data_IF_618537507628
#
_entry.id   IF_618537507628
#
_cell.length_a   1.000
_cell.length_b   1.000
_cell.length_c   1.000
_cell.angle_alpha   90.00
_cell.angle_beta   90.00
_cell.angle_gamma   90.00
#
_symmetry.space_group_name_H-M   'P 1'
#
loop_
_entity.id
_entity.type
_entity.pdbx_description
1 polymer ?
#
# COMPACT_ATOMS: atom_id res chain seq x y z
N UNK A 1 2.82 7.33 9.03
CA UNK A 1 3.34 7.41 10.44
C UNK A 1 3.56 9.06 10.57
N UNK A 2 3.63 10.08 12.38
CA UNK A 2 4.01 10.96 11.85
C UNK A 2 5.41 11.10 12.65
N UNK A 3 6.42 12.07 12.00
CA UNK A 3 7.58 11.76 11.69
C UNK A 3 9.03 11.66 12.67
N UNK A 4 7.65 12.40 13.79
CA UNK A 4 8.78 12.06 15.36
C UNK A 4 8.48 11.14 16.14
N UNK A 5 7.89 10.03 15.24
CA UNK A 5 7.32 8.42 16.14
C UNK A 5 7.97 7.45 15.39
N UNK A 6 8.25 8.21 13.99
CA UNK A 6 8.76 6.98 13.03
C UNK A 6 9.68 5.97 13.48
N UNK A 7 10.98 6.65 14.25
CA UNK A 7 11.89 5.78 14.87
C UNK A 7 11.45 5.34 15.88
N UNK A 8 10.63 5.83 17.16
CA UNK A 8 10.21 4.91 18.25
C UNK A 8 9.05 3.42 17.50
N UNK A 9 8.31 3.46 16.61
CA UNK A 9 7.84 3.03 15.79
C UNK A 9 8.51 1.56 15.24
N UNK A 10 9.45 2.23 14.44
CA UNK A 10 10.30 0.77 14.00
C UNK A 10 11.25 -0.07 15.50
N UNK A 11 11.32 0.72 16.20
CA UNK A 11 12.67 0.28 17.70
C UNK A 11 11.40 -0.65 18.43
N UNK A 12 10.06 -0.12 18.05
CA UNK A 12 9.03 -0.95 19.01
C UNK A 12 8.91 -2.14 18.22
N UNK A 13 8.61 -2.40 16.77
CA UNK A 13 8.61 -3.82 16.05
C UNK A 13 9.56 -4.59 15.86
N UNK A 14 11.18 -3.74 16.32
CA UNK A 14 12.22 -4.60 16.08
C UNK A 14 12.13 -5.10 17.75
N UNK A 15 11.90 -4.80 18.45
CA UNK A 15 11.63 -5.29 20.02
C UNK A 15 10.68 -6.71 20.31
N UNK A 16 10.06 -6.40 19.01
CA UNK A 16 8.52 -7.67 19.04
C UNK A 16 9.58 -8.41 18.08
N UNK A 17 10.21 -8.14 17.54
CA UNK A 17 10.76 -9.32 16.98
C UNK A 17 10.47 -9.49 15.52
N UNK A 18 9.73 -8.26 14.84
CA UNK A 18 9.54 -8.39 13.23
C UNK A 18 11.05 -7.88 12.72
N UNK A 19 11.74 -9.05 11.82
CA UNK A 19 12.64 -9.01 11.27
C UNK A 19 13.03 -7.69 9.75
N UNK A 20 11.43 -7.46 9.44
CA UNK A 20 11.68 -6.45 8.28
C UNK A 20 10.44 -5.58 8.33
N UNK A 21 10.68 -4.11 8.40
CA UNK A 21 9.45 -3.52 8.27
C UNK A 21 10.37 -2.14 7.56
N UNK A 22 8.46 -0.92 7.02
CA UNK A 22 9.03 -0.10 6.96
C UNK A 22 8.01 0.81 7.35
N UNK A 23 8.69 1.66 8.19
CA UNK A 23 7.72 3.05 8.80
C UNK A 23 7.61 3.81 7.80
N UNK A 24 6.59 4.24 6.93
CA UNK A 24 6.56 5.38 6.17
C UNK A 24 5.89 6.47 6.51
N UNK A 25 6.09 8.13 6.07
CA UNK A 25 5.83 8.87 5.95
C UNK A 25 5.93 9.32 4.58
N UNK A 26 5.13 9.51 3.97
CA UNK A 26 4.49 10.23 2.67
C UNK A 26 4.48 11.41 2.34
N UNK A 27 5.01 12.05 1.64
CA UNK A 27 4.86 13.39 0.71
C UNK A 27 3.69 13.76 1.32
N UNK A 28 3.47 15.31 1.73
CA UNK A 28 2.88 15.76 2.01
C UNK A 28 1.98 15.65 3.02
N UNK A 29 2.24 14.36 4.00
CA UNK A 29 1.58 13.93 5.02
C UNK A 29 0.86 12.92 4.95
N UNK A 30 1.10 12.26 3.72
CA UNK A 30 0.14 10.97 3.53
C UNK A 30 1.05 10.06 4.70
N UNK A 31 -0.25 8.59 5.12
CA UNK A 31 -0.02 7.76 6.06
C UNK A 31 0.63 6.53 5.07
N UNK A 32 0.54 6.65 3.78
CA UNK A 32 1.34 5.60 3.14
C UNK A 32 2.07 6.32 1.97
N UNK A 33 2.87 5.51 1.07
CA UNK A 33 3.99 6.50 -0.08
C UNK A 33 3.20 6.56 -0.76
N UNK A 34 3.28 8.21 -0.65
CA UNK A 34 3.09 9.13 -1.96
C UNK A 34 3.71 9.21 -3.40
N UNK A 35 2.82 9.64 -4.39
CA UNK A 35 3.57 9.70 -5.75
C UNK A 35 3.67 11.32 -5.91
N UNK A 36 3.28 11.99 -5.17
CA UNK A 36 3.21 13.69 -5.43
C UNK A 36 5.02 13.71 -5.37
N UNK A 37 5.97 13.32 -4.23
CA UNK A 37 6.87 13.46 -4.06
C UNK A 37 7.74 12.49 -3.53
N UNK A 38 9.11 12.90 -2.44
CA UNK A 38 9.94 11.82 -1.56
C UNK A 38 9.26 11.54 -0.83
N UNK A 39 9.40 10.24 0.12
CA UNK A 39 8.73 9.72 1.05
C UNK A 39 9.63 9.43 1.96
N UNK A 40 9.61 9.29 3.51
CA UNK A 40 10.62 9.19 3.98
C UNK A 40 10.17 7.68 4.63
N UNK A 41 10.84 6.90 4.53
CA UNK A 41 11.32 5.16 4.84
C UNK A 41 12.31 4.81 6.43
N UNK A 42 11.81 4.76 7.56
CA UNK A 42 12.65 4.10 8.24
C UNK A 42 12.27 2.17 8.28
N UNK A 43 13.54 1.85 7.61
CA UNK A 43 13.69 0.30 7.70
C UNK A 43 14.06 -0.41 8.41
N UNK A 44 13.29 -1.05 8.84
CA UNK A 44 14.31 -2.03 9.92
C UNK A 44 14.48 -3.63 8.96
N UNK A 45 15.36 -3.75 9.02
CA UNK A 45 16.11 -5.04 8.27
C UNK A 45 16.79 -5.52 9.47
N UNK A 46 16.86 -6.94 9.72
CA UNK A 46 17.74 -7.80 10.86
C UNK A 46 18.44 -6.81 12.18
N UNK A 47 17.04 -6.42 13.00
CA UNK A 47 17.30 -5.69 13.92
C UNK A 47 17.97 -4.59 13.56
N UNK A 48 18.21 -4.12 12.65
CA UNK A 48 18.62 -2.74 12.42
C UNK A 48 17.94 -1.67 11.65
N UNK A 49 17.89 -0.64 12.17
CA UNK A 49 17.04 0.57 11.40
C UNK A 49 17.82 1.28 10.58
N UNK A 50 17.76 1.82 9.87
CA UNK A 50 18.52 2.24 8.29
C UNK A 50 16.90 3.87 8.08
N UNK A 51 17.35 4.81 7.91
CA UNK A 51 16.26 6.06 7.03
C UNK A 51 16.55 6.43 5.81
N UNK A 52 16.11 6.10 4.87
CA UNK A 52 16.38 7.06 3.56
C UNK A 52 14.84 7.60 2.74
N UNK A 53 14.89 7.92 1.72
CA UNK A 53 14.13 8.62 1.14
C UNK A 53 13.34 7.41 -0.53
N UNK A 54 12.65 7.04 -0.68
CA UNK A 54 11.76 6.74 -1.84
C UNK A 54 11.02 7.88 -2.45
N UNK A 55 11.10 7.60 -3.83
CA UNK A 55 10.26 8.49 -4.51
C UNK A 55 9.68 7.32 -5.91
N UNK A 56 8.45 7.75 -5.80
CA UNK A 56 7.83 6.81 -6.90
C UNK A 56 8.48 6.90 -8.73
N UNK A 57 8.66 8.27 -8.78
CA UNK A 57 9.39 8.84 -9.85
C UNK A 57 10.11 8.44 -10.46
N UNK A 58 11.25 8.17 -9.38
CA UNK A 58 12.81 6.97 -9.75
C UNK A 58 12.55 5.39 -10.45
N UNK A 59 11.10 4.80 -10.28
CA UNK A 59 10.27 3.59 -10.55
C UNK A 59 9.49 3.63 -11.82
N UNK A 60 9.57 5.20 -12.59
CA UNK A 60 9.04 5.24 -13.92
C UNK A 60 7.41 5.58 -13.18
N UNK A 61 6.83 5.96 -12.30
CA UNK A 61 5.90 6.38 -12.26
C UNK A 61 5.55 7.77 -12.43
N UNK A 62 4.32 8.09 -12.56
CA UNK A 62 4.46 9.75 -12.90
C UNK A 62 4.09 10.20 -11.82
N UNK A 63 3.93 11.75 -11.36
CA UNK A 63 4.20 12.37 -10.30
C UNK A 63 2.74 13.34 -10.62
N UNK A 64 1.97 12.94 -9.59
CA UNK A 64 0.36 13.33 -9.39
C UNK A 64 0.54 14.29 -7.99
N UNK A 65 -1.08 14.43 -7.87
CA UNK A 65 -0.87 15.59 -7.12
C UNK A 65 -2.03 14.79 -6.14
N UNK A 66 -1.97 15.15 -4.79
CA UNK A 66 -2.93 14.65 -3.65
C UNK A 66 -4.32 14.45 -4.32
N UNK A 67 -4.84 15.38 -5.25
CA UNK A 67 -5.88 15.76 -5.35
C UNK A 67 -6.49 14.82 -6.28
N UNK A 68 -5.30 14.56 -7.15
CA UNK A 68 -5.21 13.30 -8.48
C UNK A 68 -5.60 11.83 -7.40
N UNK A 69 -5.54 11.47 -6.12
CA UNK A 69 -5.41 10.45 -5.02
C UNK A 69 -7.24 10.68 -4.62
N UNK A 70 -7.36 12.02 -4.72
CA UNK A 70 -8.82 12.12 -3.27
C UNK A 70 -9.64 10.85 -3.54
N UNK A 71 -10.32 10.15 -2.64
CA UNK A 71 -11.47 9.65 -2.25
C UNK A 71 -12.91 10.78 -2.61
N UNK A 72 -14.09 10.19 -2.12
CA UNK A 72 -14.78 10.99 -2.02
C UNK A 72 -15.90 9.84 -1.28
N UNK A 73 -17.69 10.09 -0.99
CA UNK A 73 -17.89 9.45 -0.56
C UNK A 73 -17.91 7.96 -0.78
N UNK A 74 -19.04 6.59 -0.12
CA UNK A 74 -18.61 5.39 0.20
C UNK A 74 -18.95 4.83 -1.75
N UNK A 75 -19.43 5.64 -2.24
CA UNK A 75 -20.48 5.15 -3.62
C UNK A 75 -18.87 5.65 -4.61
N UNK A 76 -18.51 6.72 -4.23
CA UNK A 76 -17.46 7.02 -5.08
C UNK A 76 -16.07 6.25 -5.38
N UNK A 77 -15.74 6.57 -4.08
CA UNK A 77 -14.89 5.36 -3.13
C UNK A 77 -14.74 3.96 -4.16
N UNK A 78 -15.98 3.07 -4.28
CA UNK A 78 -16.62 1.83 -4.97
C UNK A 78 -15.86 1.82 -6.17
N UNK A 79 -16.62 3.13 -7.10
CA UNK A 79 -16.38 3.11 -8.24
C UNK A 79 -14.58 3.07 -8.35
N UNK A 80 -14.21 4.13 -8.15
CA UNK A 80 -12.56 4.29 -8.00
C UNK A 80 -12.10 2.94 -7.88
N UNK A 81 -11.86 2.23 -6.61
CA UNK A 81 -11.87 0.73 -6.84
C UNK A 81 -12.06 -0.31 -7.84
N UNK A 82 -13.07 -0.08 -8.27
CA UNK A 82 -13.40 -0.82 -9.30
C UNK A 82 -12.66 -0.76 -10.72
N UNK A 83 -12.68 0.81 -10.46
CA UNK A 83 -11.70 0.65 -11.86
C UNK A 83 -10.28 0.85 -11.53
N UNK A 84 -9.72 0.57 -10.36
CA UNK A 84 -8.16 0.56 -10.39
C UNK A 84 -8.09 -0.97 -10.66
N UNK A 85 -8.86 -2.02 -10.06
CA UNK A 85 -8.82 -3.03 -10.30
C UNK A 85 -9.33 -3.61 -11.68
N UNK A 86 -10.11 -3.04 -12.55
CA UNK A 86 -10.11 -3.63 -13.72
C UNK A 86 -8.62 -3.03 -15.12
N UNK A 87 -7.87 -2.40 -14.38
CA UNK A 87 -6.29 -2.03 -14.41
C UNK A 87 -6.80 -0.56 -15.46
N UNK A 88 -7.80 0.39 -15.17
CA UNK A 88 -7.64 1.70 -15.34
C UNK A 88 -6.70 2.30 -15.20
N UNK A 89 -6.08 2.91 -15.86
CA UNK A 89 -4.48 3.97 -15.97
C UNK A 89 -4.85 4.64 -15.31
N UNK A 90 -3.54 5.48 -14.13
CA UNK A 90 -4.44 6.88 -13.41
C UNK A 90 -3.64 6.85 -12.07
N UNK A 91 -3.43 8.04 -11.80
CA UNK A 91 -3.15 8.48 -10.29
C UNK A 91 -3.33 6.81 -9.63
N UNK A 92 -4.49 7.52 -8.89
CA UNK A 92 -5.17 6.13 -8.17
C UNK A 92 -4.36 4.79 -8.10
N UNK A 93 -4.09 4.05 -8.88
CA UNK A 93 -3.71 2.66 -9.85
C UNK A 93 -2.25 3.07 -9.38
N UNK A 94 -1.70 3.93 -9.78
CA UNK A 94 -0.09 4.19 -9.54
C UNK A 94 0.39 3.99 -8.01
N UNK A 95 -0.30 4.88 -7.19
CA UNK A 95 -0.42 4.62 -6.08
C UNK A 95 -0.61 3.27 -5.17
N UNK A 96 -1.33 2.79 -5.75
CA UNK A 96 -1.68 1.34 -5.47
C UNK A 96 -0.76 0.25 -5.82
N UNK A 97 -0.39 0.36 -7.08
CA UNK A 97 1.02 -0.71 -7.39
C UNK A 97 2.16 -0.28 -6.54
N UNK A 98 2.16 1.27 -6.76
CA UNK A 98 3.40 1.63 -5.55
C UNK A 98 3.78 0.86 -4.53
N UNK A 99 2.69 1.25 -3.29
CA UNK A 99 2.34 0.77 -2.24
C UNK A 99 2.23 -0.76 -1.95
N UNK A 100 2.02 -1.36 -2.82
CA UNK A 100 1.86 -2.93 -2.93
C UNK A 100 3.14 -3.64 -3.28
N UNK A 101 3.97 -3.05 -4.07
CA UNK A 101 5.24 -3.21 -4.98
C UNK A 101 6.33 -3.00 -3.57
N UNK A 102 6.14 -2.07 -3.02
CA UNK A 102 7.31 -2.17 -1.66
C UNK A 102 6.93 -2.83 -0.33
N UNK A 103 5.45 -3.31 -0.44
CA UNK A 103 5.00 -4.03 0.64
C UNK A 103 5.40 -5.57 -0.24
N UNK A 104 5.70 -5.35 -1.04
CA UNK A 104 6.33 -7.29 -1.42
C UNK A 104 7.32 -7.27 -1.40
N UNK A 105 7.95 -6.18 -1.52
CA UNK A 105 9.87 -5.92 -1.72
C UNK A 105 9.92 -6.35 -0.01
N UNK A 106 9.24 -5.43 1.24
CA UNK A 106 9.76 -6.01 2.52
C UNK A 106 8.93 -7.49 2.88
N UNK A 107 8.30 -8.03 2.45
CA UNK A 107 7.61 -9.62 2.77
C UNK A 107 8.48 -10.48 1.95
N UNK A 108 9.94 -9.94 1.41
CA UNK A 108 10.50 -10.76 0.62
C UNK A 108 10.14 -12.14 -0.38
N UNK A 109 8.74 -10.96 -1.12
CA UNK A 109 8.43 -11.68 -2.42
C UNK A 109 8.96 -11.35 -3.49
N UNK A 110 9.28 -9.93 -4.15
CA UNK A 110 9.90 -9.38 -4.54
C UNK A 110 11.68 -9.31 -4.20
N UNK A 111 12.52 -9.20 -5.25
CA UNK A 111 13.73 -9.14 -5.08
C UNK A 111 14.51 -7.70 -4.98
N UNK A 112 13.43 -6.75 -5.52
CA UNK A 112 13.54 -4.96 -5.20
C UNK A 112 12.22 -4.81 -5.50
N UNK A 113 12.14 -3.39 -5.01
CA UNK A 113 10.65 -2.43 -5.46
C UNK A 113 10.50 -2.74 -6.66
N UNK A 114 11.07 -2.56 -7.40
CA UNK A 114 10.79 -2.62 -9.32
C UNK A 114 10.36 -3.92 -9.48
N UNK A 115 10.85 -5.04 -9.04
CA UNK A 115 10.10 -6.45 -9.33
C UNK A 115 8.65 -6.34 -8.75
N UNK A 116 8.99 -5.63 -7.46
CA UNK A 116 7.45 -5.45 -6.39
C UNK A 116 6.56 -4.93 -7.24
N UNK A 117 6.75 -3.74 -7.45
CA UNK A 117 5.92 -2.52 -8.86
C UNK A 117 5.65 -3.87 -9.80
N UNK A 118 5.83 -4.18 -10.35
CA UNK A 118 5.51 -5.12 -11.70
C UNK A 118 4.72 -6.49 -11.17
N UNK A 119 5.24 -7.32 -10.28
CA UNK A 119 4.10 -8.19 -9.52
C UNK A 119 2.89 -7.28 -9.07
N UNK A 120 2.72 -6.37 -8.43
CA UNK A 120 1.56 -5.67 -7.95
C UNK A 120 0.75 -5.54 -9.50
N UNK A 121 1.03 -4.75 -10.44
CA UNK A 121 0.71 -4.16 -11.76
C UNK A 121 0.21 -5.84 -12.50
N UNK A 122 0.84 -7.28 -12.44
CA UNK A 122 0.59 -8.18 -12.59
C UNK A 122 -0.84 -8.52 -12.03
N UNK A 123 -0.66 -8.30 -11.12
CA UNK A 123 -1.57 -8.81 -10.09
C UNK A 123 -3.22 -8.13 -10.56
N UNK A 124 -3.32 -6.86 -10.72
CA UNK A 124 -4.60 -6.09 -11.32
C UNK A 124 -4.75 -6.39 -12.53
N UNK A 125 -3.91 -6.74 -12.85
CA UNK A 125 -3.70 -6.67 -15.11
C UNK A 125 -4.77 -8.17 -15.49
N UNK A 126 -4.39 -9.34 -14.32
CA UNK A 126 -4.34 -11.27 -14.40
C UNK A 126 -6.28 -11.06 -13.92
N UNK A 127 -6.47 -9.90 -13.08
CA UNK A 127 -7.61 -10.19 -12.32
C UNK A 127 -7.89 -10.57 -11.12
N UNK A 128 -6.22 -11.15 -10.50
CA UNK A 128 -6.01 -11.95 -9.37
C UNK A 128 -6.54 -10.62 -8.32
N UNK A 129 -6.60 -9.33 -8.52
CA UNK A 129 -6.93 -8.31 -7.53
C UNK A 129 -8.06 -8.20 -7.37
N UNK A 130 -8.96 -8.44 -8.21
CA UNK A 130 -10.61 -8.41 -7.99
C UNK A 130 -11.10 -10.27 -7.61
N UNK A 131 -10.05 -10.39 -7.94
CA UNK A 131 -11.07 -12.46 -7.27
C UNK A 131 -10.85 -12.39 -5.78
N UNK A 132 -10.08 -11.70 -5.49
CA UNK A 132 -9.29 -11.21 -3.87
C UNK A 132 -10.90 -10.65 -3.51
N UNK A 133 -10.86 -9.72 -4.14
CA UNK A 133 -11.55 -8.42 -3.24
C UNK A 133 -13.32 -9.57 -3.29
N UNK A 134 -13.46 -10.04 -4.36
CA UNK A 134 -15.22 -10.84 -4.23
C UNK A 134 -14.88 -11.73 -3.08
N UNK A 135 -13.73 -12.37 -2.68
CA UNK A 135 -13.59 -13.39 -1.80
C UNK A 135 -14.19 -12.77 -0.04
N UNK A 136 -13.34 -11.51 -0.37
CA UNK A 136 -13.53 -10.86 0.86
C UNK A 136 -15.01 -10.42 0.83
N UNK A 137 -15.57 -10.02 0.03
CA UNK A 137 -16.77 -9.32 0.24
C UNK A 137 -17.75 -10.77 0.50
N UNK A 138 -17.44 -11.96 0.10
CA UNK A 138 -18.30 -12.78 0.23
C UNK A 138 -17.90 -13.53 1.50
N UNK A 139 -17.04 -13.25 2.06
CA UNK A 139 -16.95 -13.98 3.34
C UNK A 139 -17.54 -12.79 4.27
N UNK A 140 -17.23 -11.23 4.43
CA UNK A 140 -17.86 -10.56 5.40
C UNK A 140 -19.27 -10.48 5.44
N UNK A 141 -20.04 -11.14 4.28
CA UNK A 141 -21.05 -10.97 4.01
C UNK A 141 -22.00 -12.30 4.84
N UNK A 142 -21.23 -13.24 4.98
CA UNK A 142 -21.78 -14.53 5.34
C UNK A 142 -21.42 -14.21 7.01
N UNK A 143 -20.20 -13.42 7.46
CA UNK A 143 -20.13 -13.27 8.49
C UNK A 143 -20.99 -12.39 8.98
N UNK A 144 -21.25 -11.29 8.81
CA UNK A 144 -22.43 -10.34 9.36
C UNK A 144 -23.80 -11.60 9.37
N UNK A 145 -24.69 -11.85 8.45
CA UNK A 145 -25.29 -12.47 8.38
C UNK A 145 -25.50 -14.22 9.75
N UNK A 146 -24.44 -14.45 10.26
CA UNK A 146 -23.99 -15.12 11.05
C UNK A 146 -24.23 -14.28 12.52
N UNK A 147 -23.59 -13.45 12.48
CA UNK A 147 -23.83 -12.51 13.89
C UNK A 147 -25.21 -12.20 14.06
N UNK A 148 -26.02 -11.77 12.74
CA UNK A 148 -27.43 -11.64 13.06
C UNK A 148 -28.25 -12.46 13.71
N UNK A 149 -28.17 -13.75 13.50
CA UNK A 149 -28.48 -15.02 13.56
C UNK A 149 -28.09 -15.44 14.81
N UNK A 150 -26.81 -15.37 15.55
CA UNK A 150 -27.09 -15.87 16.77
C UNK A 150 -27.18 -15.30 18.12
N UNK A 151 -28.57 -15.70 18.68
CA UNK A 151 -29.17 -14.62 19.63
C UNK A 151 -28.58 -14.56 21.25
#
# INVERSE_FOLDING_TARGET
AMPNMMDRMADALASRGVTSAWVVHGHGGLDELAVSGPNTVFELHDGQVHTFEVNAKDFGIAVSTLDDIRGGEPEDNLAILRDTFAGKPGPVRDIVTFNAGCALYVAGIAGDVSDGIERARASIDSGAAVAVLENVIAITHREATRMETQP
#
